data_IF_695155896350
#
_entry.id   IF_695155896350
#
_cell.length_a   1.000
_cell.length_b   1.000
_cell.length_c   1.000
_cell.angle_alpha   90.00
_cell.angle_beta   90.00
_cell.angle_gamma   90.00
#
_symmetry.space_group_name_H-M   'P 1'
#
loop_
_entity.id
_entity.type
_entity.pdbx_description
1 polymer ?
#
# COMPACT_ATOMS: atom_id res chain seq x y z
N UNK A 1 8.30 18.51 20.36
CA UNK A 1 8.10 17.38 19.97
C UNK A 1 9.05 17.61 18.34
N UNK A 2 9.72 17.00 18.61
CA UNK A 2 11.00 15.98 17.60
C UNK A 2 10.27 15.59 17.02
N UNK A 3 9.26 15.45 15.88
CA UNK A 3 8.69 14.29 14.66
C UNK A 3 9.68 13.62 14.48
N UNK A 4 10.18 12.67 14.62
CA UNK A 4 11.25 12.42 14.12
C UNK A 4 11.54 12.51 13.03
N UNK A 5 12.75 13.42 12.93
CA UNK A 5 13.36 13.57 10.61
C UNK A 5 13.68 12.17 10.45
N UNK A 6 13.76 11.00 10.55
CA UNK A 6 14.12 9.83 9.94
C UNK A 6 12.96 10.17 8.52
N UNK A 7 14.02 9.78 7.33
CA UNK A 7 13.41 9.47 6.00
C UNK A 7 11.95 8.47 6.27
N UNK A 8 11.15 8.50 5.52
CA UNK A 8 9.82 8.19 5.28
C UNK A 8 11.00 6.31 5.34
N UNK A 9 11.60 5.76 4.42
CA UNK A 9 12.25 4.79 4.34
C UNK A 9 12.86 3.69 5.34
N UNK A 10 14.08 4.89 6.31
CA UNK A 10 14.52 4.54 7.20
C UNK A 10 13.33 3.97 8.38
N UNK A 11 12.03 4.60 8.24
CA UNK A 11 11.04 4.13 9.30
C UNK A 11 10.78 2.75 9.08
N UNK A 12 10.58 3.03 7.68
CA UNK A 12 9.11 1.98 7.63
C UNK A 12 10.56 0.54 7.31
N UNK A 13 11.68 0.69 6.69
CA UNK A 13 12.90 -0.55 7.17
C UNK A 13 12.98 -0.15 8.36
N UNK A 14 12.91 0.01 9.86
CA UNK A 14 13.10 -0.12 10.78
C UNK A 14 11.92 -1.53 11.49
N UNK A 15 10.63 -0.40 10.69
CA UNK A 15 9.62 -1.65 10.93
C UNK A 15 9.41 -3.04 10.51
N UNK A 16 9.97 -3.19 9.41
CA UNK A 16 10.27 -4.06 8.70
C UNK A 16 11.17 -5.25 9.93
N UNK A 17 12.30 -4.90 10.14
CA UNK A 17 13.58 -5.21 10.94
C UNK A 17 13.04 -6.35 12.42
N UNK A 18 12.25 -4.40 13.35
CA UNK A 18 11.59 -5.16 14.32
C UNK A 18 10.66 -6.39 14.24
N UNK A 19 9.80 -6.98 12.93
CA UNK A 19 8.73 -7.80 13.08
C UNK A 19 9.69 -8.73 12.34
N UNK A 20 10.63 -8.75 11.63
CA UNK A 20 11.04 -10.23 10.61
C UNK A 20 12.34 -9.90 10.63
N UNK A 21 13.28 -9.19 11.62
CA UNK A 21 14.91 -9.23 11.34
C UNK A 21 15.23 -10.65 11.80
N UNK A 22 14.93 -11.18 12.40
CA UNK A 22 15.61 -12.76 12.94
C UNK A 22 15.44 -13.49 12.06
N UNK A 23 14.58 -13.36 10.51
CA UNK A 23 14.89 -14.52 9.61
C UNK A 23 15.30 -14.27 8.43
N UNK A 24 15.95 -12.92 8.32
CA UNK A 24 16.14 -12.43 7.82
C UNK A 24 17.79 -12.73 7.54
N UNK A 25 18.71 -12.79 6.75
CA UNK A 25 20.36 -12.23 6.57
C UNK A 25 20.54 -11.09 5.75
N UNK A 26 21.76 -10.91 6.05
CA UNK A 26 22.68 -9.47 5.41
C UNK A 26 22.19 -9.34 4.00
N UNK A 27 22.10 -10.23 2.94
CA UNK A 27 21.91 -9.91 1.79
C UNK A 27 20.33 -9.70 1.63
N UNK A 28 19.72 -10.39 2.87
CA UNK A 28 18.23 -10.34 2.19
C UNK A 28 17.95 -8.96 2.87
N UNK A 29 18.50 -8.66 4.15
CA UNK A 29 18.18 -7.46 4.90
C UNK A 29 18.63 -6.32 3.93
N UNK A 30 20.06 -6.12 3.23
CA UNK A 30 19.89 -5.50 2.04
C UNK A 30 19.09 -4.95 0.97
N UNK A 31 18.68 -6.03 0.65
CA UNK A 31 17.77 -6.27 -0.77
C UNK A 31 16.15 -5.51 -0.23
N UNK A 32 15.73 -5.71 1.25
CA UNK A 32 14.96 -5.42 1.93
C UNK A 32 14.83 -3.77 1.85
N UNK A 33 16.08 -3.19 2.09
CA UNK A 33 16.39 -1.71 2.48
C UNK A 33 16.24 -1.07 1.12
N UNK A 34 16.78 -1.64 -0.15
CA UNK A 34 16.70 -0.73 -1.50
C UNK A 34 15.51 -1.39 -2.08
N UNK A 35 14.23 -2.07 -1.30
CA UNK A 35 12.86 -2.21 -2.26
C UNK A 35 12.34 -1.24 -1.45
N UNK A 36 12.90 -1.06 0.15
CA UNK A 36 11.72 0.13 0.87
C UNK A 36 12.05 1.62 -0.18
N UNK A 37 13.19 1.67 -0.19
CA UNK A 37 13.82 3.35 -0.65
C UNK A 37 12.96 3.53 -2.27
N UNK A 38 12.62 1.98 -3.04
CA UNK A 38 12.26 2.17 -4.24
C UNK A 38 10.93 2.30 -4.22
N UNK A 39 10.41 1.82 -3.42
CA UNK A 39 8.90 2.27 -2.90
C UNK A 39 8.42 3.55 -2.36
N UNK A 40 8.99 4.17 -1.46
CA UNK A 40 9.42 5.57 -1.11
C UNK A 40 9.36 6.25 -2.12
N UNK A 41 10.24 6.05 -3.01
CA UNK A 41 10.32 7.27 -4.19
C UNK A 41 8.98 7.01 -5.01
N UNK A 42 8.53 5.73 -5.36
CA UNK A 42 7.59 5.83 -6.09
C UNK A 42 6.17 6.16 -5.61
N UNK A 43 6.10 5.84 -4.26
CA UNK A 43 5.00 6.84 -3.60
C UNK A 43 5.30 8.47 -3.65
N UNK A 44 6.40 8.91 -3.19
CA UNK A 44 5.98 10.04 -3.20
C UNK A 44 5.76 10.61 -5.10
N UNK A 45 6.25 10.25 -6.02
CA UNK A 45 5.81 10.63 -7.45
C UNK A 45 4.20 10.14 -7.60
N UNK A 46 3.86 9.33 -7.14
CA UNK A 46 1.96 9.10 -6.93
C UNK A 46 1.56 10.14 -6.24
N UNK A 47 2.35 10.81 -5.03
CA UNK A 47 1.69 12.26 -4.34
C UNK A 47 1.45 13.43 -4.69
N UNK A 48 2.32 13.14 -5.45
CA UNK A 48 2.53 14.35 -7.19
C UNK A 48 1.05 14.76 -7.79
N UNK A 49 0.45 13.62 -8.38
CA UNK A 49 -0.46 13.19 -9.21
C UNK A 49 -1.51 13.95 -8.35
N UNK A 50 -2.41 15.01 -8.45
CA UNK A 50 -3.30 15.72 -8.00
C UNK A 50 -4.91 15.22 -8.40
N UNK A 51 -5.53 14.11 -7.74
CA UNK A 51 -6.51 13.94 -7.71
C UNK A 51 -7.75 14.85 -7.19
N UNK A 52 -8.96 14.66 -8.42
CA UNK A 52 -10.23 15.09 -8.22
C UNK A 52 -11.04 14.30 -7.63
N UNK A 53 -12.29 14.48 -7.24
CA UNK A 53 -13.41 13.43 -6.52
C UNK A 53 -14.06 12.73 -7.33
N UNK A 54 -13.63 12.99 -8.88
CA UNK A 54 -14.63 12.44 -9.88
C UNK A 54 -12.82 11.12 -10.36
N UNK A 55 -11.91 11.13 -9.66
CA UNK A 55 -11.12 10.10 -9.43
C UNK A 55 -11.14 9.25 -8.64
N UNK A 56 -12.57 8.79 -8.69
CA UNK A 56 -12.52 7.62 -7.99
C UNK A 56 -12.24 6.17 -7.91
N UNK A 57 -12.00 5.48 -7.17
CA UNK A 57 -11.28 4.00 -7.41
C UNK A 57 -11.71 3.03 -8.23
N UNK A 58 -10.93 2.14 -9.47
CA UNK A 58 -11.55 1.65 -10.27
C UNK A 58 -12.22 0.04 -9.86
N UNK A 59 -13.25 0.54 -9.20
CA UNK A 59 -14.30 -0.70 -9.08
C UNK A 59 -15.44 0.17 -8.32
N UNK A 60 -16.53 0.18 -8.53
CA UNK A 60 -17.72 0.65 -7.74
C UNK A 60 -18.11 -0.67 -7.84
N UNK A 61 -18.36 -1.16 -6.51
CA UNK A 61 -18.87 -2.29 -5.83
C UNK A 61 -20.31 -2.81 -7.10
N UNK A 62 -20.46 -3.72 -7.72
CA UNK A 62 -21.31 -4.57 -8.31
C UNK A 62 -22.02 -5.72 -7.60
N UNK A 63 -23.14 -5.62 -6.67
CA UNK A 63 -23.81 -6.79 -6.25
C UNK A 63 -23.93 -7.84 -7.54
N UNK A 64 -23.74 -9.01 -7.54
CA UNK A 64 -24.13 -10.22 -7.79
C UNK A 64 -25.66 -9.83 -7.79
N UNK A 65 -25.91 -10.21 -9.11
CA UNK A 65 -27.91 -10.13 -9.19
C UNK A 65 -27.84 -11.32 -10.27
N UNK A 66 -28.79 -12.68 -9.57
CA UNK A 66 -29.35 -14.07 -10.22
C UNK A 66 -30.34 -13.59 -11.06
N UNK A 67 -30.12 -13.70 -12.31
CA UNK A 67 -30.84 -13.42 -13.46
C UNK A 67 -32.29 -14.11 -13.34
N UNK A 68 -32.12 -15.28 -12.56
CA UNK A 68 -33.55 -16.27 -12.60
C UNK A 68 -33.87 -16.06 -11.46
N UNK A 69 -34.19 -14.87 -11.11
CA UNK A 69 -34.90 -15.11 -9.57
C UNK A 69 -36.10 -14.15 -9.83
N UNK A 70 -36.57 -13.94 -11.36
CA UNK A 70 -37.90 -13.20 -12.23
C UNK A 70 -39.27 -13.58 -11.26
N UNK A 71 -39.28 -14.12 -10.61
CA UNK A 71 -40.80 -14.50 -9.80
C UNK A 71 -41.06 -13.49 -8.31
N UNK A 72 -41.26 -12.57 -8.92
CA UNK A 72 -41.96 -11.56 -7.48
C UNK A 72 -43.52 -11.98 -7.38
N UNK A 73 -43.85 -13.18 -6.28
CA UNK A 73 -44.84 -13.41 -6.07
C UNK A 73 -45.90 -12.04 -5.63
N UNK A 74 -47.21 -11.89 -6.01
CA UNK A 74 -47.99 -11.01 -6.07
C UNK A 74 -48.78 -10.91 -4.49
#
# INVERSE_FOLDING_TARGET
MTSDMRPESETLFNMIIEKYGDILNDMQLKAVKESVDELVENAEALRKIKLDSRDEPFSVFTPYIDEQDGTYDT
#
